data_IF_408974412154
#
_entry.id   IF_408974412154
#
_cell.length_a   1.000
_cell.length_b   1.000
_cell.length_c   1.000
_cell.angle_alpha   90.00
_cell.angle_beta   90.00
_cell.angle_gamma   90.00
#
_symmetry.space_group_name_H-M   'P 1'
#
loop_
_entity.id
_entity.type
_entity.pdbx_description
1 polymer ?
#
# COMPACT_ATOMS: atom_id res chain seq x y z
N UNK A 1 5.34 44.47 7.24
CA UNK A 1 4.45 43.50 8.05
C UNK A 1 3.20 42.56 6.81
N UNK A 2 3.23 42.87 6.23
CA UNK A 2 2.22 41.92 4.81
C UNK A 2 2.30 40.41 4.27
N UNK A 3 4.10 40.51 4.29
CA UNK A 3 4.56 39.24 3.81
C UNK A 3 4.70 38.24 5.39
N UNK A 4 4.38 38.28 6.14
CA UNK A 4 4.74 37.00 6.95
C UNK A 4 3.31 36.88 7.57
N UNK A 5 2.09 37.43 7.40
CA UNK A 5 0.76 36.70 7.79
C UNK A 5 0.66 35.72 6.62
N UNK A 6 0.84 35.48 4.92
CA UNK A 6 0.75 35.26 4.35
C UNK A 6 1.49 33.70 4.62
N UNK A 7 2.56 33.81 5.00
CA UNK A 7 3.66 32.31 5.01
C UNK A 7 3.11 31.54 6.25
N UNK A 8 2.71 32.22 7.52
CA UNK A 8 2.40 31.49 8.45
C UNK A 8 0.70 30.78 8.03
N UNK A 9 0.08 31.95 7.68
CA UNK A 9 -1.01 30.68 7.05
C UNK A 9 -0.99 29.77 5.85
N UNK A 10 -0.35 29.70 5.14
CA UNK A 10 0.11 28.93 4.54
C UNK A 10 0.72 27.91 4.83
N UNK A 11 1.65 27.94 5.98
CA UNK A 11 2.48 27.09 6.47
C UNK A 11 1.29 25.81 7.36
N UNK A 12 0.26 26.36 8.06
CA UNK A 12 -0.80 25.51 8.55
C UNK A 12 -1.89 25.10 7.42
N UNK A 13 -2.30 25.65 6.60
CA UNK A 13 -2.74 24.81 5.72
C UNK A 13 -2.21 23.99 5.06
N UNK A 14 -0.56 23.81 4.80
CA UNK A 14 0.19 22.49 4.47
C UNK A 14 0.02 21.36 5.19
N UNK A 15 0.14 22.21 6.31
CA UNK A 15 0.37 21.04 7.71
C UNK A 15 -1.30 20.49 8.00
N UNK A 16 -2.18 21.34 7.86
CA UNK A 16 -3.20 20.50 8.55
C UNK A 16 -3.91 19.23 6.58
N UNK A 17 -3.14 19.46 5.48
CA UNK A 17 -3.50 19.31 4.24
C UNK A 17 -2.56 17.92 4.49
N UNK A 18 -0.76 18.16 4.47
CA UNK A 18 -0.43 16.41 4.77
C UNK A 18 -0.82 15.93 5.86
N UNK A 19 -1.34 16.42 6.85
CA UNK A 19 -1.98 15.78 8.15
C UNK A 19 -3.21 15.04 7.46
N UNK A 20 -3.79 15.18 6.99
CA UNK A 20 -5.09 14.99 6.45
C UNK A 20 -4.81 13.41 5.17
N UNK A 21 -3.67 14.04 4.61
CA UNK A 21 -3.07 12.49 3.33
C UNK A 21 -2.78 11.64 4.26
N UNK A 22 -1.98 12.04 4.79
CA UNK A 22 -1.17 11.13 5.63
C UNK A 22 -1.99 10.22 6.66
N UNK A 23 -3.25 10.83 6.62
CA UNK A 23 -4.49 9.20 7.51
C UNK A 23 -5.12 8.80 6.38
N UNK A 24 -5.68 9.83 5.51
CA UNK A 24 -6.11 8.80 4.44
C UNK A 24 -5.49 7.65 4.21
N UNK A 25 -4.15 8.09 3.22
CA UNK A 25 -3.70 6.57 3.01
C UNK A 25 -3.40 5.83 3.79
N UNK A 26 -2.55 5.84 5.05
CA UNK A 26 -2.31 4.90 5.70
C UNK A 26 -4.22 3.88 6.04
N UNK A 27 -5.35 4.71 6.40
CA UNK A 27 -6.36 4.05 6.41
C UNK A 27 -6.74 3.38 5.08
N UNK A 28 -6.56 3.88 4.26
CA UNK A 28 -7.00 3.48 2.59
C UNK A 28 -6.25 1.71 2.40
N UNK A 29 -4.82 2.14 3.16
CA UNK A 29 -3.51 1.33 2.80
C UNK A 29 -3.96 -0.06 3.69
N UNK A 30 -4.02 0.47 4.98
CA UNK A 30 -4.54 -0.68 6.08
C UNK A 30 -5.72 -1.73 5.50
N UNK A 31 -6.83 -1.19 5.06
CA UNK A 31 -7.75 -1.77 4.67
C UNK A 31 -7.91 -2.37 3.87
N UNK A 32 -7.16 -1.72 2.75
CA UNK A 32 -7.24 -2.63 0.86
C UNK A 32 -6.32 -4.07 1.41
N UNK A 33 -5.33 -3.42 1.85
CA UNK A 33 -3.88 -4.65 1.84
C UNK A 33 -4.24 -5.73 2.95
N UNK A 34 -5.53 -5.34 4.03
CA UNK A 34 -5.90 -6.52 4.68
C UNK A 34 -7.15 -7.03 4.44
N UNK A 35 -7.61 -6.74 3.38
CA UNK A 35 -8.71 -7.08 2.92
C UNK A 35 -8.06 -8.42 1.91
N UNK A 36 -6.97 -7.98 0.82
CA UNK A 36 -6.56 -8.46 0.15
C UNK A 36 -5.76 -9.66 0.52
N UNK A 37 -5.30 -9.62 2.12
CA UNK A 37 -3.97 -10.60 2.71
C UNK A 37 -5.08 -11.99 3.02
N UNK A 38 -6.56 -11.40 3.52
CA UNK A 38 -7.60 -12.44 4.11
C UNK A 38 -7.67 -13.08 2.57
N UNK A 39 -8.54 -12.20 1.27
CA UNK A 39 -8.64 -13.21 0.61
C UNK A 39 -7.67 -14.48 -0.23
N UNK A 40 -6.40 -13.75 0.19
CA UNK A 40 -4.80 -14.44 -0.19
C UNK A 40 -4.98 -16.08 0.77
N UNK A 41 -4.93 -15.61 2.46
CA UNK A 41 -5.43 -17.04 2.94
C UNK A 41 -6.11 -17.60 2.94
N UNK A 42 -7.32 -17.40 2.50
CA UNK A 42 -8.35 -17.83 2.17
C UNK A 42 -8.39 -18.51 1.16
N UNK A 43 -8.01 -18.15 0.13
CA UNK A 43 -7.47 -19.13 -1.28
C UNK A 43 -6.49 -19.91 -0.75
N UNK A 44 -5.51 -20.03 0.34
CA UNK A 44 -4.28 -20.96 0.44
C UNK A 44 -5.16 -22.26 1.31
N UNK A 45 -6.03 -21.82 1.93
CA UNK A 45 -6.58 -23.03 2.76
C UNK A 45 -7.67 -23.60 1.94
N UNK A 46 -8.67 -22.88 0.72
CA UNK A 46 -8.87 -23.73 -0.19
C UNK A 46 -8.47 -24.59 -0.92
N UNK A 47 -6.89 -23.99 -0.95
CA UNK A 47 -5.78 -25.10 -2.33
C UNK A 47 -5.49 -26.03 -1.21
N UNK A 48 -5.27 -25.82 -0.23
CA UNK A 48 -4.58 -27.08 1.00
C UNK A 48 -5.97 -28.01 1.08
N UNK A 49 -7.38 -27.57 1.26
CA UNK A 49 -8.45 -28.32 1.18
C UNK A 49 -8.72 -29.27 0.07
N UNK A 50 -8.78 -28.63 -0.85
CA UNK A 50 -9.06 -29.68 -2.78
C UNK A 50 -7.39 -30.23 -2.65
N UNK A 51 -6.28 -29.90 -1.76
CA UNK A 51 -5.02 -31.30 -2.25
C UNK A 51 -5.78 -32.22 -1.80
N UNK A 52 -6.66 -32.54 -0.53
CA UNK A 52 -7.38 -33.46 0.23
C UNK A 52 -8.37 -33.85 -0.71
N UNK A 53 -9.12 -33.60 -1.54
CA UNK A 53 -9.91 -34.25 -2.09
C UNK A 53 -10.23 -35.08 -3.68
N UNK A 54 -11.00 -35.50 -4.37
CA UNK A 54 -11.04 -36.23 -5.68
C UNK A 54 -11.29 -35.07 -6.27
N UNK A 55 -11.71 -33.90 -6.59
CA UNK A 55 -11.89 -33.33 -7.63
C UNK A 55 -10.70 -32.09 -8.36
N UNK A 56 -10.67 -32.49 -9.89
CA UNK A 56 -8.97 -32.52 -10.10
C UNK A 56 -8.60 -31.65 -11.50
N UNK A 57 -9.64 -31.07 -11.84
CA UNK A 57 -8.92 -30.06 -12.82
C UNK A 57 -9.56 -28.63 -12.79
N UNK A 58 -10.70 -28.69 -13.16
CA UNK A 58 -11.87 -27.40 -13.43
C UNK A 58 -11.29 -26.74 -12.06
N UNK A 59 -10.96 -26.88 -10.72
CA UNK A 59 -10.75 -26.25 -9.19
C UNK A 59 -9.35 -25.67 -9.66
N UNK A 60 -8.39 -26.34 -10.22
CA UNK A 60 -6.88 -25.64 -10.47
C UNK A 60 -6.88 -24.48 -11.15
N UNK A 61 -7.69 -24.36 -12.19
CA UNK A 61 -7.82 -23.23 -13.37
C UNK A 61 -8.54 -22.23 -12.64
N UNK A 62 -9.48 -22.44 -11.70
CA UNK A 62 -9.82 -21.32 -10.79
C UNK A 62 -8.97 -20.90 -9.96
N UNK A 63 -8.54 -21.76 -9.44
CA UNK A 63 -7.22 -20.92 -8.48
C UNK A 63 -6.09 -19.96 -9.17
N UNK A 64 -5.66 -20.67 -10.26
CA UNK A 64 -5.29 -19.72 -11.45
C UNK A 64 -5.45 -18.68 -11.53
N UNK A 65 -7.01 -18.51 -11.75
CA UNK A 65 -7.44 -17.02 -12.27
C UNK A 65 -7.33 -16.61 -10.91
N UNK A 66 -8.07 -16.57 -9.88
CA UNK A 66 -8.00 -16.22 -8.42
C UNK A 66 -6.70 -15.31 -8.18
N UNK A 67 -5.45 -16.31 -8.53
CA UNK A 67 -3.97 -15.62 -8.24
C UNK A 67 -3.79 -14.92 -8.96
N UNK A 68 -3.84 -14.64 -10.20
CA UNK A 68 -4.06 -14.16 -11.00
C UNK A 68 -4.65 -12.24 -10.63
N UNK A 69 -5.74 -12.48 -10.44
CA UNK A 69 -6.71 -10.89 -9.92
C UNK A 69 -5.74 -11.24 -8.78
N UNK A 70 -5.32 -11.82 -7.82
CA UNK A 70 -4.64 -11.21 -6.44
C UNK A 70 -3.37 -10.40 -6.81
N UNK A 71 -3.01 -11.00 -7.94
CA UNK A 71 -1.55 -10.93 -8.35
C UNK A 71 -1.91 -8.94 -8.66
N UNK A 72 -2.77 -8.71 -9.77
CA UNK A 72 -3.67 -7.41 -10.51
C UNK A 72 -3.94 -6.35 -9.26
N UNK A 73 -4.66 -7.11 -8.51
CA UNK A 73 -4.93 -6.33 -7.09
C UNK A 73 -3.97 -5.74 -6.69
N UNK A 74 -3.02 -6.34 -6.08
CA UNK A 74 -1.48 -6.22 -5.41
C UNK A 74 -0.94 -4.95 -6.51
N UNK A 75 -0.67 -5.01 -7.63
CA UNK A 75 0.20 -4.63 -8.43
C UNK A 75 -0.99 -3.00 -8.50
N UNK A 76 -2.33 -2.84 -8.73
CA UNK A 76 -2.80 -1.72 -8.73
C UNK A 76 -3.21 -1.17 -7.49
N UNK A 77 -3.11 -1.58 -6.17
CA UNK A 77 -3.01 -1.07 -5.04
C UNK A 77 -1.66 -0.36 -4.95
N UNK A 78 -0.73 -0.73 -5.68
CA UNK A 78 0.57 -0.75 -5.43
C UNK A 78 0.66 1.15 -5.78
N UNK A 79 0.33 0.82 -7.30
CA UNK A 79 0.23 1.92 -8.25
C UNK A 79 -0.14 2.72 -7.20
N UNK A 80 -1.76 3.15 -6.88
CA UNK A 80 -2.03 3.97 -6.25
C UNK A 80 -1.58 4.69 -4.75
N UNK A 81 -1.74 3.60 -4.23
CA UNK A 81 -0.52 3.29 -2.84
C UNK A 81 1.22 4.79 -3.14
N UNK A 82 1.56 4.24 -4.18
CA UNK A 82 2.30 5.47 -5.06
C UNK A 82 2.24 6.70 -5.14
N UNK A 83 1.00 6.97 -5.79
CA UNK A 83 1.00 8.03 -6.38
C UNK A 83 0.18 9.07 -4.96
N UNK A 84 -0.45 8.66 -4.03
CA UNK A 84 -0.37 9.03 -2.59
C UNK A 84 0.49 9.59 -1.90
N UNK A 85 1.16 8.47 -1.68
CA UNK A 85 2.66 8.45 -1.21
C UNK A 85 3.32 9.98 -1.49
N UNK A 86 3.46 10.43 -2.82
CA UNK A 86 3.91 11.37 -4.01
C UNK A 86 3.04 12.87 -3.31
N UNK A 87 1.95 12.37 -3.15
CA UNK A 87 1.28 13.64 -2.72
C UNK A 87 1.58 14.14 -1.45
N UNK A 88 1.27 13.08 -0.75
CA UNK A 88 2.07 13.37 0.85
C UNK A 88 3.43 14.14 0.50
N UNK A 89 4.32 13.45 -0.03
CA UNK A 89 5.53 13.74 -0.18
C UNK A 89 5.64 15.44 -0.53
N UNK A 90 4.71 16.14 -1.79
CA UNK A 90 4.86 17.27 -2.12
C UNK A 90 4.34 18.03 -1.36
N UNK A 91 3.05 17.73 -0.55
CA UNK A 91 2.43 18.36 0.73
C UNK A 91 3.22 19.32 1.68
N UNK A 92 4.19 17.87 2.17
CA UNK A 92 5.33 17.75 3.20
C UNK A 92 6.29 18.82 2.88
N UNK A 93 7.00 19.29 1.40
CA UNK A 93 7.57 19.66 0.74
C UNK A 93 7.41 21.08 0.76
N UNK A 94 6.30 21.35 0.72
CA UNK A 94 5.45 22.71 0.37
C UNK A 94 5.25 23.37 1.87
N UNK A 95 4.77 22.44 2.45
CA UNK A 95 4.85 22.92 4.19
C UNK A 95 6.50 23.78 4.47
N UNK A 96 7.58 22.85 4.19
CA UNK A 96 8.94 23.31 5.01
C UNK A 96 9.48 24.20 4.07
N UNK A 97 9.35 24.58 2.43
CA UNK A 97 9.18 25.71 1.90
C UNK A 97 9.05 26.91 2.61
N UNK A 98 7.61 26.80 2.94
CA UNK A 98 6.95 27.97 3.52
C UNK A 98 7.20 28.15 4.90
N UNK A 99 7.66 26.93 6.02
CA UNK A 99 8.27 27.14 7.02
C UNK A 99 9.80 28.08 6.35
N UNK A 100 10.13 27.64 5.78
CA UNK A 100 11.80 28.39 5.48
C UNK A 100 11.84 29.83 4.89
N UNK A 101 10.59 30.30 4.64
CA UNK A 101 10.49 31.68 3.92
C UNK A 101 9.37 32.58 5.44
N UNK A 102 9.68 31.83 6.56
CA UNK A 102 9.16 32.63 7.82
C UNK A 102 10.71 33.45 8.84
N UNK A 103 10.68 34.48 8.00
CA UNK A 103 11.86 35.49 8.17
C UNK A 103 12.28 35.69 9.81
N UNK A 104 11.54 36.22 10.41
CA UNK A 104 11.49 36.36 11.95
C UNK A 104 10.26 35.21 12.71
N UNK A 105 11.18 35.28 14.38
CA UNK A 105 10.40 34.20 14.90
C UNK A 105 9.82 34.69 15.61
N UNK A 106 8.36 33.57 15.34
CA UNK A 106 7.08 34.16 15.57
C UNK A 106 6.55 32.91 16.58
N UNK A 107 5.95 32.62 17.58
CA UNK A 107 5.39 31.57 18.39
C UNK A 107 4.63 30.47 17.55
N UNK A 108 3.60 31.48 16.68
CA UNK A 108 2.85 30.00 16.14
C UNK A 108 3.40 29.64 14.54
N UNK A 109 4.65 30.73 14.10
CA UNK A 109 5.54 29.92 13.01
C UNK A 109 6.00 28.35 13.92
N UNK A 110 6.41 28.46 15.03
CA UNK A 110 7.57 27.67 15.40
C UNK A 110 6.87 26.11 16.08
N UNK A 111 5.43 26.56 16.34
CA UNK A 111 4.19 25.43 16.85
C UNK A 111 4.25 24.36 15.33
N UNK A 112 3.77 25.59 14.21
CA UNK A 112 3.61 24.76 12.85
C UNK A 112 4.78 24.08 12.79
N UNK A 113 6.01 24.51 12.97
CA UNK A 113 7.09 23.98 12.15
C UNK A 113 7.52 22.72 12.72
N UNK A 114 7.12 22.56 14.40
CA UNK A 114 7.11 21.21 15.43
C UNK A 114 5.88 20.48 14.68
N UNK A 115 5.00 21.10 14.24
CA UNK A 115 3.92 19.75 13.51
C UNK A 115 4.42 19.58 12.40
N UNK A 116 4.91 20.49 11.42
CA UNK A 116 5.60 19.99 10.29
C UNK A 116 6.52 18.14 10.86
N UNK A 117 7.46 18.57 12.20
CA UNK A 117 8.84 17.57 11.64
C UNK A 117 7.46 16.38 12.09
N UNK A 118 6.69 16.57 13.50
CA UNK A 118 6.01 15.90 14.05
C UNK A 118 5.29 14.78 12.51
N UNK A 119 4.75 15.48 11.73
CA UNK A 119 4.43 15.07 10.62
C UNK A 119 4.77 13.98 9.39
N UNK A 120 6.38 14.84 10.04
CA UNK A 120 7.25 14.28 8.55
C UNK A 120 7.90 12.83 9.30
N UNK A 121 7.67 12.72 10.56
CA UNK A 121 8.12 11.26 11.21
C UNK A 121 6.97 10.52 11.15
N UNK A 122 5.68 11.01 11.33
CA UNK A 122 4.46 10.02 10.99
C UNK A 122 4.25 9.17 9.73
N UNK A 123 4.72 10.55 9.04
CA UNK A 123 4.79 9.86 6.82
C UNK A 123 5.64 8.66 6.73
N UNK A 124 6.71 9.08 7.54
CA UNK A 124 8.00 7.96 7.42
C UNK A 124 6.97 6.85 8.56
N UNK A 125 6.98 6.98 9.50
CA UNK A 125 6.42 5.42 10.37
C UNK A 125 5.09 4.88 9.29
N UNK A 126 4.11 5.47 8.68
CA UNK A 126 3.35 5.03 7.65
C UNK A 126 3.82 4.88 6.32
N UNK A 127 4.33 4.96 5.88
CA UNK A 127 5.48 4.66 4.53
C UNK A 127 5.77 3.60 4.78
N UNK A 128 6.61 3.10 6.04
CA UNK A 128 7.38 1.82 6.31
C UNK A 128 6.30 0.95 6.80
N UNK A 129 5.28 0.86 7.29
CA UNK A 129 4.11 0.21 8.14
C UNK A 129 3.90 -0.93 6.51
N UNK A 130 3.17 0.50 5.77
CA UNK A 130 2.45 0.44 4.02
C UNK A 130 3.65 -1.12 3.47
N UNK A 131 4.76 -0.41 3.16
CA UNK A 131 6.03 -1.09 2.53
C UNK A 131 5.86 -2.51 3.03
N UNK A 132 5.53 -2.59 4.38
CA UNK A 132 5.35 -3.77 4.89
C UNK A 132 4.74 -4.82 5.03
N UNK A 133 3.67 -3.87 4.67
CA UNK A 133 2.40 -4.85 4.66
C UNK A 133 1.95 -5.51 2.97
N UNK A 134 2.42 -4.66 1.95
CA UNK A 134 2.74 -4.91 0.56
C UNK A 134 3.55 -5.67 0.41
N UNK A 135 4.66 -6.06 1.19
CA UNK A 135 5.50 -6.90 1.66
C UNK A 135 4.84 -8.67 1.71
N UNK A 136 4.38 -8.29 2.48
CA UNK A 136 3.29 -9.62 3.33
C UNK A 136 2.65 -9.83 2.37
N UNK A 137 2.13 -9.29 1.81
CA UNK A 137 0.67 -9.45 0.76
C UNK A 137 1.05 -10.20 -0.52
N UNK A 138 2.58 -9.90 -0.80
CA UNK A 138 3.51 -10.39 -1.99
C UNK A 138 3.47 -11.58 -1.40
N UNK A 139 4.70 -12.14 -0.39
CA UNK A 139 4.56 -13.38 0.26
C UNK A 139 4.01 -14.38 0.62
N UNK A 140 2.39 -14.10 1.05
CA UNK A 140 1.41 -14.92 0.92
C UNK A 140 0.78 -15.08 -0.86
N UNK A 141 0.58 -14.19 -1.29
CA UNK A 141 0.48 -14.54 -3.24
C UNK A 141 2.02 -15.52 -3.58
N UNK A 142 2.58 -15.33 -3.18
CA UNK A 142 3.80 -15.97 -3.65
C UNK A 142 3.78 -17.77 -3.13
N UNK A 143 3.60 -17.90 -1.63
CA UNK A 143 3.32 -19.20 -0.91
C UNK A 143 1.81 -19.86 -1.81
N UNK A 144 0.90 -19.15 -1.92
CA UNK A 144 -0.42 -19.61 -2.74
C UNK A 144 0.18 -20.23 -4.29
N UNK A 145 0.80 -19.33 -4.83
CA UNK A 145 1.57 -19.89 -6.21
C UNK A 145 2.24 -21.10 -5.51
N UNK A 146 3.64 -21.64 -5.23
CA UNK A 146 3.71 -22.48 -4.51
C UNK A 146 3.12 -24.05 -4.22
N UNK A 147 2.12 -23.67 -3.31
CA UNK A 147 0.95 -24.45 -3.01
C UNK A 147 0.17 -24.98 -4.07
N UNK A 148 -0.47 -23.93 -4.91
CA UNK A 148 -1.09 -24.38 -6.40
C UNK A 148 -0.14 -25.44 -6.97
N UNK A 149 1.26 -25.19 -7.34
CA UNK A 149 2.16 -25.59 -8.06
C UNK A 149 1.95 -27.34 -7.71
N UNK A 150 2.46 -27.82 -6.28
CA UNK A 150 2.57 -28.73 -5.90
C UNK A 150 1.08 -29.48 -5.75
N UNK A 151 -0.17 -29.06 -5.71
CA UNK A 151 -1.14 -29.52 -5.73
C UNK A 151 -1.44 -30.19 -7.48
N UNK A 152 -1.37 -29.19 -8.68
CA UNK A 152 -1.19 -29.95 -9.71
C UNK A 152 -0.23 -30.75 -10.28
N UNK A 153 1.17 -30.75 -9.52
CA UNK A 153 1.99 -31.71 -10.00
C UNK A 153 1.48 -33.16 -9.15
N UNK A 154 0.99 -32.60 -8.23
CA UNK A 154 0.53 -34.32 -7.09
C UNK A 154 -0.87 -35.10 -7.82
N UNK A 155 -1.61 -33.87 -8.91
CA UNK A 155 -3.22 -34.46 -10.14
C UNK A 155 -2.27 -34.78 -11.65
N UNK A 156 -1.07 -34.72 -11.62
CA UNK A 156 -0.61 -35.05 -12.66
C UNK A 156 -0.54 -34.15 -13.63
N UNK A 157 -1.17 -32.66 -13.54
CA UNK A 157 -1.58 -31.57 -14.61
C UNK A 157 0.08 -31.09 -15.01
N UNK A 158 -0.12 -30.69 -16.10
CA UNK A 158 1.10 -29.69 -16.42
C UNK A 158 0.98 -28.95 -16.33
N UNK A 159 1.22 -27.72 -15.08
CA UNK A 159 1.41 -25.95 -15.31
C UNK A 159 2.80 -25.96 -15.84
N UNK A 160 2.80 -26.49 -17.43
CA UNK A 160 3.91 -25.57 -18.31
C UNK A 160 3.29 -24.31 -18.58
N UNK A 161 4.46 -23.11 -18.04
CA UNK A 161 4.26 -21.71 -17.93
C UNK A 161 3.92 -21.15 -19.28
N UNK A 162 3.99 -22.08 -20.19
CA UNK A 162 3.54 -21.62 -21.79
C UNK A 162 2.30 -21.59 -22.02
N UNK A 163 1.35 -20.59 -21.54
CA UNK A 163 0.56 -20.44 -22.77
C UNK A 163 0.75 -19.00 -23.30
N UNK A 164 1.51 -18.65 -23.87
CA UNK A 164 2.05 -17.47 -25.02
C UNK A 164 0.70 -17.47 -25.91
N UNK A 165 -0.09 -17.12 -25.42
CA UNK A 165 -1.12 -16.54 -26.57
C UNK A 165 -1.13 -15.72 -27.70
N UNK A 166 -1.36 -15.94 -29.00
CA UNK A 166 -0.75 -14.98 -29.97
C UNK A 166 -0.47 -13.91 -29.63
#
# INVERSE_FOLDING_TARGET
MEENITSEAQLEFNNENAKRLIYQVAEFSASSLDNLLEIAKTTAENIEETGNSQQEAGEILAFKQKIKGLEENLADLKMRIKADLYSIQDSLKKAEISANEIAEPNEKADEEIEKLQKLIILGNINKTKIKNKIWQVGEEISGIEKKMFTLARQKGLSITEEENID
#
